data_IF_370925656641
#
_entry.id   IF_370925656641
#
_cell.length_a   1.000
_cell.length_b   1.000
_cell.length_c   1.000
_cell.angle_alpha   90.00
_cell.angle_beta   90.00
_cell.angle_gamma   90.00
#
_symmetry.space_group_name_H-M   'P 1'
#
loop_
_entity.id
_entity.type
_entity.pdbx_description
1 polymer ?
#
# COMPACT_ATOMS: atom_id res chain seq x y z
N UNK A 1 -9.14 -2.76 21.67
CA UNK A 1 -9.68 -3.81 21.52
C UNK A 1 -8.24 -5.14 20.75
N UNK A 2 -8.15 -4.46 19.63
CA UNK A 2 -7.10 -5.12 19.16
C UNK A 2 -5.83 -5.36 19.81
N UNK A 3 -4.65 -4.45 19.65
CA UNK A 3 -4.01 -4.27 20.53
C UNK A 3 -3.96 -4.82 22.25
N UNK A 4 -5.20 -4.65 22.61
CA UNK A 4 -5.04 -5.29 24.28
C UNK A 4 -5.15 -7.04 23.88
N UNK A 5 -5.95 -6.93 23.15
CA UNK A 5 -6.44 -8.65 22.98
C UNK A 5 -4.95 -9.44 22.12
N UNK A 6 -4.02 -8.44 21.45
CA UNK A 6 -2.83 -9.26 20.97
C UNK A 6 -1.91 -9.01 22.44
N UNK A 7 -1.58 -8.26 23.07
CA UNK A 7 -1.37 -8.53 24.56
C UNK A 7 -1.31 -9.06 25.23
N UNK A 8 -2.58 -9.34 25.43
CA UNK A 8 -3.00 -10.48 25.85
C UNK A 8 -2.47 -12.30 25.70
N UNK A 9 -2.92 -12.10 24.37
CA UNK A 9 -2.44 -13.89 23.74
C UNK A 9 -0.75 -13.60 23.46
N UNK A 10 0.02 -12.62 23.51
CA UNK A 10 1.59 -13.03 24.03
C UNK A 10 1.76 -13.04 25.35
N UNK A 11 1.26 -12.49 26.15
CA UNK A 11 1.17 -12.68 27.96
C UNK A 11 0.56 -14.37 27.86
N UNK A 12 -0.95 -14.95 27.34
CA UNK A 12 -0.43 -16.24 27.78
C UNK A 12 -0.10 -17.21 26.71
N UNK A 13 0.28 -16.93 25.52
CA UNK A 13 0.70 -17.67 24.69
C UNK A 13 2.03 -17.47 23.95
N UNK A 14 3.38 -17.18 24.94
CA UNK A 14 4.31 -16.75 24.30
C UNK A 14 5.07 -17.89 22.59
N UNK A 15 5.72 -17.05 21.66
CA UNK A 15 6.37 -17.96 20.68
C UNK A 15 4.89 -18.04 19.98
N UNK A 16 3.78 -18.21 19.64
CA UNK A 16 2.87 -17.80 18.61
C UNK A 16 3.38 -16.80 17.31
N UNK A 17 2.75 -17.46 16.70
CA UNK A 17 2.86 -16.29 15.18
C UNK A 17 2.45 -14.87 15.71
N UNK A 18 2.17 -13.95 15.09
CA UNK A 18 2.11 -12.26 15.39
C UNK A 18 0.29 -12.48 14.73
N UNK A 19 0.60 -12.89 13.54
CA UNK A 19 -0.60 -12.89 12.57
C UNK A 19 -1.65 -13.56 13.50
N UNK A 20 -1.70 -14.72 13.37
CA UNK A 20 -2.16 -15.82 14.44
C UNK A 20 -2.96 -15.36 16.16
N UNK A 21 -1.94 -14.25 16.64
CA UNK A 21 -2.23 -14.21 18.33
C UNK A 21 -3.85 -14.05 18.46
N UNK A 22 -4.75 -13.09 17.46
CA UNK A 22 -6.11 -12.47 17.42
C UNK A 22 -7.08 -13.65 17.39
N UNK A 23 -6.88 -15.06 15.77
CA UNK A 23 -7.86 -16.33 15.97
C UNK A 23 -7.01 -16.96 16.99
N UNK A 24 -6.01 -17.04 17.48
CA UNK A 24 -5.97 -18.07 18.34
C UNK A 24 -6.13 -18.47 19.59
N UNK A 25 -5.99 -16.69 20.15
CA UNK A 25 -6.50 -16.97 21.36
C UNK A 25 -8.31 -16.67 21.12
N UNK A 26 -8.73 -16.42 20.28
CA UNK A 26 -10.42 -16.38 20.13
C UNK A 26 -10.46 -18.30 20.22
N UNK A 27 -10.15 -19.39 19.46
CA UNK A 27 -10.51 -20.27 20.01
C UNK A 27 -10.26 -21.04 21.14
N UNK A 28 -8.92 -20.68 21.80
CA UNK A 28 -8.87 -21.07 23.27
C UNK A 28 -9.81 -20.80 24.30
N UNK A 29 -9.96 -19.48 24.14
CA UNK A 29 -11.45 -18.14 24.96
C UNK A 29 -12.65 -18.95 24.94
N UNK A 30 -12.93 -18.76 23.57
CA UNK A 30 -14.16 -18.88 23.26
C UNK A 30 -15.03 -20.30 23.07
N UNK A 31 -16.10 -20.02 23.62
CA UNK A 31 -17.36 -21.72 23.54
C UNK A 31 -17.46 -21.72 21.66
N UNK A 32 -17.52 -22.92 21.27
CA UNK A 32 -17.54 -22.92 20.11
C UNK A 32 -18.41 -22.27 19.48
N UNK A 33 -19.80 -22.69 19.50
CA UNK A 33 -20.46 -21.81 18.83
C UNK A 33 -20.38 -20.13 18.19
N UNK A 34 -19.73 -19.37 19.59
CA UNK A 34 -19.34 -18.02 19.78
C UNK A 34 -18.37 -17.94 19.03
N UNK A 35 -17.16 -18.71 18.82
CA UNK A 35 -16.05 -18.73 18.10
C UNK A 35 -16.36 -19.00 16.74
N UNK A 36 -17.59 -19.51 16.28
CA UNK A 36 -18.22 -19.61 14.96
C UNK A 36 -18.47 -18.30 14.75
N UNK A 37 -19.04 -17.75 15.43
CA UNK A 37 -19.51 -15.90 15.53
C UNK A 37 -18.38 -15.10 14.66
N UNK A 38 -17.38 -15.40 15.78
CA UNK A 38 -16.58 -14.52 15.51
C UNK A 38 -15.71 -14.80 14.22
N UNK A 39 -15.55 -15.82 14.00
CA UNK A 39 -14.83 -16.55 12.58
C UNK A 39 -15.51 -15.92 11.70
N UNK A 40 -16.88 -15.56 11.51
CA UNK A 40 -17.36 -15.57 10.54
C UNK A 40 -17.80 -14.12 10.32
N UNK A 41 -17.11 -13.43 11.29
CA UNK A 41 -17.34 -11.90 11.34
C UNK A 41 -15.92 -11.31 11.15
N UNK A 42 -15.38 -11.54 11.38
CA UNK A 42 -13.47 -12.01 11.41
C UNK A 42 -13.14 -11.80 9.31
N UNK A 43 -14.15 -12.77 8.86
CA UNK A 43 -14.24 -13.10 7.52
C UNK A 43 -14.50 -12.53 6.75
N UNK A 44 -16.33 -11.85 7.32
CA UNK A 44 -16.86 -10.50 6.71
C UNK A 44 -16.17 -9.68 6.58
N UNK A 45 -15.51 -9.33 7.14
CA UNK A 45 -14.78 -7.78 7.64
C UNK A 45 -13.49 -8.16 6.21
N UNK A 46 -12.92 -8.98 6.33
CA UNK A 46 -12.03 -9.05 5.60
C UNK A 46 -12.42 -9.40 3.67
N UNK A 47 -13.65 -9.60 3.78
CA UNK A 47 -14.13 -9.84 2.53
C UNK A 47 -14.80 -8.41 2.10
N UNK A 48 -15.27 -7.55 2.84
CA UNK A 48 -15.56 -6.43 2.87
C UNK A 48 -14.38 -5.20 2.63
N UNK A 49 -13.58 -5.78 2.89
CA UNK A 49 -12.35 -5.23 2.33
C UNK A 49 -11.31 -4.95 1.21
N UNK A 50 -11.77 -6.63 0.95
CA UNK A 50 -11.05 -6.99 -0.33
C UNK A 50 -12.02 -6.74 -1.34
N UNK A 51 -13.39 -7.02 -1.15
CA UNK A 51 -14.75 -6.11 -2.24
C UNK A 51 -14.14 -4.59 -2.85
N UNK A 52 -14.20 -3.87 -1.65
CA UNK A 52 -13.68 -2.66 -1.52
C UNK A 52 -12.66 -1.81 -2.60
N UNK A 53 -11.56 -2.58 -2.11
CA UNK A 53 -10.23 -2.18 -2.74
C UNK A 53 -10.22 -3.05 -3.96
N UNK A 54 -10.38 -4.02 -4.09
CA UNK A 54 -10.46 -4.65 -5.37
C UNK A 54 -11.07 -3.96 -6.18
N UNK A 55 -12.22 -3.13 -6.16
CA UNK A 55 -12.87 -2.55 -7.10
C UNK A 55 -12.56 -1.51 -6.80
N UNK A 56 -11.67 -0.67 -6.56
CA UNK A 56 -10.83 0.69 -6.15
C UNK A 56 -9.63 0.25 -7.34
N UNK A 57 -9.26 -0.54 -7.12
CA UNK A 57 -7.95 -0.75 -8.07
C UNK A 57 -8.10 -1.51 -9.16
N UNK A 58 -9.31 -2.08 -9.38
CA UNK A 58 -10.20 -2.45 -10.90
C UNK A 58 -10.32 -0.95 -11.66
N UNK A 59 -10.70 -0.21 -10.92
CA UNK A 59 -11.27 1.40 -11.84
C UNK A 59 -9.69 1.58 -11.90
N UNK A 60 -8.78 1.79 -10.81
CA UNK A 60 -7.28 2.92 -11.24
C UNK A 60 -6.83 2.15 -12.73
N UNK A 61 -6.26 0.81 -12.28
CA UNK A 61 -5.71 0.27 -13.49
C UNK A 61 -6.82 0.02 -14.79
N UNK A 62 -8.05 -0.21 -14.19
CA UNK A 62 -8.92 -1.14 -15.71
C UNK A 62 -9.36 0.50 -16.66
N UNK A 63 -9.86 1.27 -15.96
CA UNK A 63 -10.37 2.36 -16.23
C UNK A 63 -9.36 3.82 -16.27
N UNK A 64 -8.36 3.99 -15.53
CA UNK A 64 -8.36 5.07 -15.31
C UNK A 64 -7.01 5.06 -16.18
N UNK A 65 -5.71 3.88 -16.47
CA UNK A 65 -4.72 3.45 -17.04
C UNK A 65 -5.14 2.40 -18.05
N UNK A 66 -5.58 1.39 -18.30
CA UNK A 66 -5.91 0.39 -19.73
C UNK A 66 -6.39 0.87 -20.86
N UNK A 67 -7.97 1.74 -20.42
CA UNK A 67 -8.43 2.17 -21.43
C UNK A 67 -7.89 3.92 -21.96
N UNK A 68 -7.39 4.90 -21.15
CA UNK A 68 -6.44 5.31 -21.30
C UNK A 68 -4.93 5.05 -22.10
N UNK A 69 -4.38 3.85 -22.20
CA UNK A 69 -3.31 3.58 -22.75
C UNK A 69 -3.89 3.17 -24.42
N UNK A 70 -4.96 2.86 -24.64
CA UNK A 70 -5.65 2.21 -25.80
C UNK A 70 -6.23 3.57 -26.46
N UNK A 71 -6.21 4.22 -25.99
CA UNK A 71 -7.25 5.78 -26.62
C UNK A 71 -8.03 5.31 -26.78
N UNK A 72 -8.79 4.80 -26.12
CA UNK A 72 -10.05 4.39 -26.71
C UNK A 72 -11.47 5.11 -25.53
N UNK A 73 -10.88 5.92 -25.55
CA UNK A 73 -12.00 6.78 -24.04
C UNK A 73 -13.36 7.41 -24.63
N UNK A 74 -13.76 7.32 -25.84
CA UNK A 74 -15.03 7.76 -26.63
C UNK A 74 -15.76 6.29 -27.37
N UNK A 75 -15.30 5.05 -27.05
CA UNK A 75 -16.08 4.34 -27.48
C UNK A 75 -15.75 2.61 -26.70
N UNK A 76 -14.90 2.82 -25.76
CA UNK A 76 -14.81 1.71 -24.87
C UNK A 76 -15.69 1.41 -24.04
N UNK A 77 -16.19 0.07 -23.62
CA UNK A 77 -17.06 -0.63 -22.84
C UNK A 77 -16.01 -0.45 -21.28
N UNK A 78 -16.75 0.70 -20.56
CA UNK A 78 -15.58 0.57 -19.67
C UNK A 78 -15.60 -0.33 -18.41
N UNK A 79 -16.62 -1.07 -18.52
CA UNK A 79 -17.44 -1.80 -17.72
C UNK A 79 -16.37 -3.26 -18.10
N UNK A 80 -15.89 -3.66 -19.38
CA UNK A 80 -14.97 -4.34 -19.94
C UNK A 80 -13.58 -4.57 -18.97
N UNK A 81 -13.30 -3.19 -19.28
CA UNK A 81 -12.22 -2.73 -18.68
C UNK A 81 -11.71 -2.82 -17.72
N UNK A 82 -12.56 -2.68 -16.32
CA UNK A 82 -12.83 -2.62 -15.05
C UNK A 82 -12.63 -4.53 -14.27
N UNK A 83 -13.27 -4.85 -15.70
CA UNK A 83 -13.50 -6.03 -15.46
C UNK A 83 -12.05 -6.84 -15.83
N UNK A 84 -11.20 -6.39 -16.40
CA UNK A 84 -10.04 -6.97 -16.63
C UNK A 84 -9.22 -6.39 -15.79
N UNK A 85 -9.22 -5.37 -15.21
CA UNK A 85 -8.52 -4.56 -14.44
C UNK A 85 -8.33 -5.75 -13.02
N UNK A 86 -9.87 -5.63 -12.76
CA UNK A 86 -10.08 -6.61 -11.84
C UNK A 86 -9.11 -7.82 -11.29
N UNK A 87 -9.33 -8.57 -12.48
CA UNK A 87 -8.59 -9.85 -12.86
C UNK A 87 -6.69 -9.46 -12.42
N UNK A 88 -6.50 -8.48 -13.28
CA UNK A 88 -4.89 -8.31 -13.05
C UNK A 88 -4.66 -7.75 -11.72
N UNK A 89 -5.08 -6.78 -11.31
CA UNK A 89 -4.89 -6.39 -10.06
C UNK A 89 -4.79 -7.39 -8.63
N UNK A 90 -6.09 -8.64 -9.14
CA UNK A 90 -6.28 -9.57 -8.18
C UNK A 90 -4.95 -10.55 -8.04
N UNK A 91 -4.54 -10.85 -9.69
CA UNK A 91 -2.88 -11.65 -9.73
C UNK A 91 -2.00 -10.98 -8.76
N UNK A 92 -1.83 -9.02 -8.78
CA UNK A 92 -0.82 -8.71 -8.24
C UNK A 92 -0.67 -8.92 -6.70
N UNK A 93 -2.13 -8.83 -6.49
CA UNK A 93 -2.51 -8.47 -4.98
C UNK A 93 -2.02 -10.16 -4.61
N UNK A 94 -2.33 -11.01 -4.92
CA UNK A 94 -2.13 -12.77 -4.61
C UNK A 94 -0.42 -12.70 -4.63
N UNK A 95 0.45 -12.14 -5.66
CA UNK A 95 2.06 -12.40 -5.90
C UNK A 95 2.48 -11.58 -5.01
N UNK A 96 1.61 -10.17 -4.43
CA UNK A 96 2.62 -9.72 -3.21
C UNK A 96 2.89 -10.34 -1.84
N UNK A 97 1.19 -10.87 -1.49
CA UNK A 97 1.08 -11.71 -0.64
C UNK A 97 1.77 -12.82 -0.23
N UNK A 98 2.27 -13.69 -1.66
CA UNK A 98 2.97 -14.61 -1.45
C UNK A 98 4.45 -14.46 -1.57
N UNK A 99 4.93 -13.38 -1.99
CA UNK A 99 6.29 -12.39 -2.06
C UNK A 99 6.88 -12.14 -0.65
N UNK A 100 6.02 -11.24 0.00
CA UNK A 100 5.91 -10.75 1.12
C UNK A 100 4.99 -11.49 2.53
N UNK A 101 5.61 -12.43 3.01
CA UNK A 101 4.26 -12.53 4.00
C UNK A 101 4.68 -12.28 5.46
N UNK A 102 4.39 -10.57 5.04
CA UNK A 102 3.86 -9.99 6.46
C UNK A 102 3.27 -8.55 5.79
N UNK A 103 2.16 -8.40 6.64
CA UNK A 103 1.32 -7.37 6.20
C UNK A 103 2.06 -6.41 6.83
N UNK A 104 2.72 -5.98 7.60
CA UNK A 104 3.64 -5.07 8.59
C UNK A 104 4.62 -4.36 7.33
N UNK A 105 5.68 -5.81 6.95
CA UNK A 105 6.29 -4.84 5.72
C UNK A 105 6.18 -5.11 4.75
N UNK A 106 4.86 -5.23 4.09
CA UNK A 106 4.26 -5.35 2.83
C UNK A 106 3.85 -3.79 2.66
N UNK A 107 3.15 -2.88 3.84
CA UNK A 107 2.88 -1.52 4.11
C UNK A 107 4.04 -0.81 4.07
N UNK A 108 4.77 -1.12 4.80
CA UNK A 108 6.02 -0.58 5.37
C UNK A 108 7.31 -0.07 3.91
N UNK A 109 7.05 -1.42 3.40
CA UNK A 109 8.14 -1.23 2.01
C UNK A 109 7.42 0.08 1.03
N UNK A 110 5.79 -0.29 1.06
CA UNK A 110 5.11 0.46 -0.31
C UNK A 110 5.19 2.30 0.11
N UNK A 111 5.12 2.12 1.87
CA UNK A 111 4.99 3.19 2.18
C UNK A 111 6.16 4.13 2.08
N UNK A 112 7.56 3.63 2.53
CA UNK A 112 8.76 4.23 2.41
C UNK A 112 9.02 4.80 1.09
N UNK A 113 8.63 3.93 0.03
CA UNK A 113 8.87 3.78 -1.52
C UNK A 113 7.96 5.04 -2.28
N UNK A 114 6.82 4.77 -2.10
CA UNK A 114 5.83 5.28 -2.64
C UNK A 114 5.13 6.95 -2.75
N UNK A 115 5.18 6.86 -1.00
CA UNK A 115 4.57 8.34 -0.56
C UNK A 115 5.70 9.42 -0.07
N UNK A 116 6.77 9.28 -0.54
CA UNK A 116 7.66 10.52 -0.53
C UNK A 116 7.37 10.95 -2.00
N UNK A 117 6.88 10.50 -3.65
CA UNK A 117 6.80 11.00 -4.68
C UNK A 117 5.29 11.24 -4.78
N UNK A 118 4.43 11.32 -3.55
CA UNK A 118 3.35 11.84 -3.87
C UNK A 118 2.40 12.72 -2.97
N UNK A 119 3.16 12.45 -1.55
CA UNK A 119 2.61 13.54 -0.60
C UNK A 119 3.03 14.74 -0.59
N UNK A 120 4.34 15.44 -1.16
CA UNK A 120 4.61 17.47 -1.34
C UNK A 120 3.54 17.29 -2.53
N UNK A 121 3.74 17.06 -3.78
CA UNK A 121 2.66 17.17 -4.98
C UNK A 121 1.62 17.22 -4.25
N UNK A 122 0.52 16.36 -3.95
CA UNK A 122 -0.87 16.15 -3.03
C UNK A 122 -0.66 17.45 -1.95
N UNK A 123 -0.18 17.98 -1.12
CA UNK A 123 -0.16 18.74 -0.60
C UNK A 123 0.09 20.48 -0.95
N UNK A 124 0.67 20.49 -2.30
CA UNK A 124 1.16 21.49 -2.74
C UNK A 124 -0.69 21.68 -3.58
N UNK A 125 -1.32 20.73 -3.69
CA UNK A 125 -2.84 21.26 -4.45
C UNK A 125 -3.87 22.09 -3.55
N UNK A 126 -3.92 21.86 -1.69
CA UNK A 126 -4.09 23.16 -0.92
C UNK A 126 -3.36 24.47 -1.00
N UNK A 127 -2.46 24.83 -1.99
CA UNK A 127 -1.84 26.10 -1.68
C UNK A 127 -1.85 26.36 -2.70
N UNK A 128 -1.57 28.03 -3.38
CA UNK A 128 -1.54 28.71 -4.32
C UNK A 128 -0.55 28.35 -5.62
N UNK A 129 0.81 27.77 -5.14
CA UNK A 129 1.17 26.98 -6.07
C UNK A 129 0.92 26.31 -6.91
N UNK A 130 1.61 26.05 -8.34
CA UNK A 130 1.11 25.51 -9.56
C UNK A 130 2.15 25.44 -9.53
N UNK A 131 2.73 24.08 -10.25
CA UNK A 131 4.21 23.25 -11.00
C UNK A 131 3.55 23.31 -12.69
N UNK A 132 3.98 23.82 -13.72
CA UNK A 132 3.75 23.48 -14.74
C UNK A 132 4.36 21.87 -14.88
N UNK A 133 3.14 21.10 -16.24
CA UNK A 133 2.97 19.96 -16.15
C UNK A 133 4.39 19.27 -16.37
N UNK A 134 5.27 19.60 -17.17
CA UNK A 134 6.44 19.57 -17.51
C UNK A 134 7.23 19.05 -16.18
N UNK A 135 7.05 19.88 -15.12
CA UNK A 135 7.67 19.84 -13.39
C UNK A 135 7.13 19.21 -12.50
N UNK A 136 5.87 18.95 -12.70
CA UNK A 136 5.13 18.04 -11.71
C UNK A 136 5.34 16.05 -11.86
N UNK A 137 5.80 16.13 -12.84
CA UNK A 137 5.75 14.67 -13.58
C UNK A 137 7.33 14.30 -12.86
N UNK A 138 8.25 15.00 -13.10
CA UNK A 138 9.52 14.52 -12.54
C UNK A 138 9.53 14.54 -10.79
N UNK A 139 8.81 16.03 -10.36
CA UNK A 139 8.72 16.02 -8.87
C UNK A 139 8.21 15.03 -8.08
N UNK A 140 6.99 13.71 -9.02
CA UNK A 140 6.27 12.59 -8.43
C UNK A 140 7.19 11.69 -8.80
N UNK A 141 8.33 11.18 -9.84
CA UNK A 141 8.81 9.84 -10.17
C UNK A 141 10.25 10.28 -9.65
N UNK A 142 11.24 10.70 -9.47
CA UNK A 142 12.74 11.12 -9.27
C UNK A 142 12.21 10.96 -7.34
N UNK A 143 11.26 11.11 -6.52
CA UNK A 143 11.55 10.76 -5.45
C UNK A 143 11.32 9.72 -5.24
N UNK A 144 10.37 8.78 -5.99
CA UNK A 144 10.03 7.34 -5.76
C UNK A 144 11.57 6.51 -6.25
N UNK A 145 12.23 7.06 -7.38
CA UNK A 145 13.02 6.28 -8.00
C UNK A 145 14.56 6.87 -6.78
N UNK A 146 14.48 7.37 -6.04
CA UNK A 146 15.37 7.98 -5.34
C UNK A 146 15.25 6.78 -3.72
N UNK A 147 13.83 6.35 -3.36
CA UNK A 147 13.50 5.84 -2.30
C UNK A 147 14.08 4.20 -2.84
N UNK A 148 13.67 3.93 -4.03
CA UNK A 148 14.06 2.47 -4.74
C UNK A 148 15.16 2.24 -4.97
N UNK A 149 15.84 3.14 -4.86
CA UNK A 149 17.97 2.93 -5.28
C UNK A 149 18.06 2.80 -3.62
N UNK A 150 17.65 3.54 -2.82
CA UNK A 150 18.43 3.34 -1.20
C UNK A 150 17.65 2.28 -0.44
N UNK A 151 16.17 1.46 -0.98
CA UNK A 151 15.89 0.16 -0.79
C UNK A 151 16.78 -0.47 -1.29
N UNK A 152 16.97 -0.42 -2.09
CA UNK A 152 17.71 -1.69 -3.10
C UNK A 152 18.81 -1.33 -2.48
N UNK A 153 19.66 -0.88 -2.01
CA UNK A 153 21.38 -0.33 -1.26
C UNK A 153 20.82 -1.06 0.12
N UNK A 154 19.93 -0.84 1.16
CA UNK A 154 20.08 -1.18 1.70
C UNK A 154 19.66 -2.67 1.93
N UNK A 155 19.18 -2.94 0.79
CA UNK A 155 18.94 -4.83 0.59
C UNK A 155 19.77 -5.67 0.22
N UNK A 156 21.48 -4.73 -0.20
CA UNK A 156 22.32 -5.50 -0.61
C UNK A 156 23.40 -5.25 0.03
N UNK A 157 23.42 -4.38 1.04
CA UNK A 157 24.61 -3.76 2.19
C UNK A 157 23.94 -4.30 3.33
N UNK A 158 22.60 -4.84 3.83
CA UNK A 158 22.14 -5.27 5.03
C UNK A 158 21.83 -4.29 6.02
N UNK A 159 22.16 -2.86 5.99
CA UNK A 159 21.76 -1.48 6.04
C UNK A 159 22.07 -0.49 5.45
N UNK A 160 20.92 -0.14 5.59
CA UNK A 160 20.71 1.40 5.18
C UNK A 160 21.61 2.55 4.89
N UNK A 161 22.25 3.52 4.23
CA UNK A 161 23.28 4.49 4.43
C UNK A 161 22.97 5.14 5.38
N UNK A 162 23.70 5.65 7.08
CA UNK A 162 23.36 6.15 7.72
C UNK A 162 22.38 5.34 8.66
N UNK A 163 21.77 4.63 8.29
CA UNK A 163 20.73 4.09 9.61
C UNK A 163 19.38 5.05 8.57
N UNK A 164 19.45 5.86 7.42
CA UNK A 164 18.01 6.31 7.23
C UNK A 164 17.14 5.32 6.49
N UNK A 165 16.26 5.45 6.79
CA UNK A 165 14.56 4.64 5.59
C UNK A 165 14.69 5.47 4.52
N UNK A 166 14.52 4.71 3.57
CA UNK A 166 14.30 5.16 1.89
C UNK A 166 13.64 6.12 2.07
N UNK A 167 12.22 6.76 2.46
CA UNK A 167 10.89 7.37 2.89
C UNK A 167 12.02 8.74 2.94
N UNK A 168 13.08 9.37 3.65
CA UNK A 168 13.36 10.57 3.99
C UNK A 168 14.38 11.06 2.90
N UNK A 169 15.27 10.38 2.41
CA UNK A 169 15.91 10.62 0.95
C UNK A 169 14.85 11.42 -0.16
N UNK A 170 13.82 10.46 -0.45
CA UNK A 170 12.81 10.72 -1.12
C UNK A 170 12.15 12.02 -0.96
N UNK A 171 11.62 11.84 0.29
CA UNK A 171 10.87 13.61 0.68
C UNK A 171 11.96 14.32 0.51
N UNK A 172 13.07 14.53 0.95
CA UNK A 172 14.33 15.70 0.40
C UNK A 172 14.16 15.84 -0.74
N UNK A 173 14.66 15.28 -2.11
CA UNK A 173 14.11 15.44 -2.92
C UNK A 173 13.10 15.43 -3.77
N UNK A 174 12.13 15.38 -3.28
CA UNK A 174 11.01 15.94 -3.84
C UNK A 174 10.46 17.62 -3.24
N UNK A 175 11.10 18.04 -1.77
CA UNK A 175 11.07 18.61 -1.53
C UNK A 175 11.81 19.84 -2.12
N UNK A 176 13.35 19.63 -2.70
CA UNK A 176 14.12 20.11 -3.57
C UNK A 176 13.82 20.74 -4.64
N UNK A 177 13.03 19.83 -5.41
CA UNK A 177 12.72 19.85 -6.34
C UNK A 177 11.22 21.03 -7.00
N UNK A 178 10.55 20.76 -5.79
CA UNK A 178 9.51 22.02 -5.43
C UNK A 178 10.09 23.45 -5.49
N UNK A 179 11.40 23.16 -4.48
CA UNK A 179 11.81 24.43 -3.79
C UNK A 179 12.18 25.38 -5.39
N UNK A 180 13.12 24.60 -6.32
CA UNK A 180 13.91 24.73 -7.78
C UNK A 180 12.48 25.26 -7.93
N UNK A 181 11.59 24.55 -8.58
CA UNK A 181 10.85 25.14 -9.80
C UNK A 181 9.65 25.73 -9.37
N UNK A 182 9.08 26.01 -7.98
CA UNK A 182 8.75 27.36 -7.76
C UNK A 182 9.06 28.26 -7.80
N UNK A 183 10.23 28.83 -8.05
CA UNK A 183 10.63 30.05 -8.58
C UNK A 183 10.86 30.06 -10.24
#
# INVERSE_FOLDING_TARGET
LTITTGLYAVALFPNQDAAMAYPELASRILPPFVYGIFLVGLFSTIMSTIDSNGLISAITFGRDILLRIQQKEEQGNETEYIRKGLVVMAIIAVFLAISIPSIVRLWYVIGSIIVPGILLPFLMTFTETRLNAGKIIPTMILPVITAISWFMYGHLTGHYPGAIEPFYPGIIISAVLIGIWKK
#
